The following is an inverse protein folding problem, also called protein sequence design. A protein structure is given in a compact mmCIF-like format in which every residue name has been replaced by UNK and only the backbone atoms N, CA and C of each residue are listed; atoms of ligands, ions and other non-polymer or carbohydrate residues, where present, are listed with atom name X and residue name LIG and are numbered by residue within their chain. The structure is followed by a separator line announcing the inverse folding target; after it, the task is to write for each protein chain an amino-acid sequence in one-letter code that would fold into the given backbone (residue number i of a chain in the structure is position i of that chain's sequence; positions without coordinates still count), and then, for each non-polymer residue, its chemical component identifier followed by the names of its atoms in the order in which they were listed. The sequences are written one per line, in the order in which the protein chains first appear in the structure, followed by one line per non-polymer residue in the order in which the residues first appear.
data_IF_877581151681
#
_entry.id   IF_877581151681
#
_cell.length_a   1.000
_cell.length_b   1.000
_cell.length_c   1.000
_cell.angle_alpha   90.00
_cell.angle_beta   90.00
_cell.angle_gamma   90.00
#
_symmetry.space_group_name_H-M   'P 1'
#
loop_
_entity.id
_entity.type
_entity.pdbx_description
1 polymer ?
#
# COMPACT_ATOMS: atom_id res chain seq x y z
N UNK A 1 -31.80 12.21 22.54
CA UNK A 1 -30.75 13.54 22.68
C UNK A 1 -30.77 14.62 22.04
N UNK A 2 -30.92 15.91 21.80
CA UNK A 2 -30.93 16.72 21.12
C UNK A 2 -29.63 17.21 21.19
N UNK A 3 -28.98 16.36 20.63
CA UNK A 3 -27.06 17.03 20.58
C UNK A 3 -26.88 18.36 19.98
N UNK A 4 -27.46 19.83 20.28
CA UNK A 4 -26.59 20.47 19.22
C UNK A 4 -25.21 20.57 18.49
N UNK A 5 -25.34 20.41 17.33
CA UNK A 5 -24.02 20.83 16.40
C UNK A 5 -22.87 21.54 17.43
N UNK A 6 -22.03 20.15 17.54
CA UNK A 6 -21.37 20.51 18.84
C UNK A 6 -19.73 21.41 17.83
N UNK A 7 -20.05 22.17 17.37
CA UNK A 7 -19.10 22.49 16.70
C UNK A 7 -18.23 23.01 17.42
N UNK A 8 -17.10 22.45 17.83
CA UNK A 8 -15.91 22.68 18.85
C UNK A 8 -15.33 23.20 17.15
N UNK A 9 -16.06 24.50 16.86
CA UNK A 9 -15.10 25.19 16.54
C UNK A 9 -13.53 25.46 17.40
N UNK A 10 -12.60 24.36 18.02
CA UNK A 10 -11.63 24.74 18.64
C UNK A 10 -11.25 26.41 18.16
N UNK A 11 -11.97 27.16 17.72
CA UNK A 11 -10.99 28.31 17.88
C UNK A 11 -10.32 28.86 19.18
N UNK A 12 -9.77 28.61 19.80
CA UNK A 12 -8.94 28.90 21.06
C UNK A 12 -7.49 29.05 20.93
N UNK A 13 -8.06 30.52 20.90
CA UNK A 13 -6.12 31.14 21.61
C UNK A 13 -5.87 29.92 22.64
N UNK A 14 -4.30 29.57 22.39
CA UNK A 14 -3.81 28.84 23.28
C UNK A 14 -4.35 27.70 23.80
N UNK A 15 -4.59 26.58 23.15
CA UNK A 15 -4.62 25.11 23.95
C UNK A 15 -3.28 24.48 23.14
N UNK A 16 -2.45 24.07 24.50
CA UNK A 16 -1.23 23.58 24.03
C UNK A 16 -1.70 21.95 24.07
N UNK A 17 -2.61 21.18 24.08
CA UNK A 17 -3.58 19.80 23.65
C UNK A 17 -5.13 19.79 23.29
N UNK A 18 -5.68 19.16 22.66
CA UNK A 18 -7.01 18.97 22.41
C UNK A 18 -7.40 17.21 22.71
N UNK A 19 -8.36 17.33 23.71
CA UNK A 19 -8.84 15.77 23.84
C UNK A 19 -10.08 15.58 24.19
N UNK A 20 -10.51 14.79 23.18
CA UNK A 20 -12.28 14.12 22.75
C UNK A 20 -12.20 13.05 23.42
N UNK A 21 -12.98 12.88 24.48
CA UNK A 21 -13.45 11.15 25.12
C UNK A 21 -14.71 11.14 24.82
N UNK A 22 -15.18 10.27 24.65
CA UNK A 22 -16.72 9.44 24.81
C UNK A 22 -18.00 10.35 24.41
N UNK A 23 -17.73 11.08 23.25
CA UNK A 23 -18.90 11.86 23.03
C UNK A 23 -19.69 11.18 22.07
N UNK A 24 -21.14 11.65 21.79
CA UNK A 24 -21.39 11.52 20.75
C UNK A 24 -21.87 12.66 19.99
N UNK A 25 -21.72 13.19 18.65
CA UNK A 25 -21.57 14.12 17.99
C UNK A 25 -22.03 14.02 15.98
N UNK A 26 -22.83 15.25 15.31
CA UNK A 26 -22.95 14.73 14.52
C UNK A 26 -21.76 15.33 13.62
N UNK A 27 -21.08 15.86 13.85
CA UNK A 27 -20.37 16.28 12.93
C UNK A 27 -18.57 17.13 13.79
N UNK A 28 -17.05 16.62 13.74
CA UNK A 28 -16.16 17.20 14.18
C UNK A 28 -15.63 18.31 13.18
N UNK A 29 -15.19 19.50 13.07
CA UNK A 29 -14.72 20.41 12.40
C UNK A 29 -13.38 20.84 13.04
N UNK A 30 -12.28 21.23 12.91
CA UNK A 30 -10.96 21.57 12.68
C UNK A 30 -10.51 22.39 11.55
N UNK A 31 -10.16 24.00 11.85
CA UNK A 31 -9.76 24.62 11.11
C UNK A 31 -8.86 25.86 11.68
N UNK A 32 -7.46 25.65 10.80
CA UNK A 32 -6.73 26.31 10.98
C UNK A 32 -6.10 26.29 12.68
N UNK A 33 -6.14 24.79 13.48
CA UNK A 33 -5.66 25.14 14.37
C UNK A 33 -3.73 24.69 14.40
N UNK A 34 -3.39 25.12 15.60
CA UNK A 34 -1.85 25.33 16.16
C UNK A 34 -2.11 24.38 17.63
N UNK A 35 -1.75 23.36 17.89
CA UNK A 35 -1.88 22.37 18.36
C UNK A 35 -0.36 21.43 19.55
N UNK A 36 -0.24 21.26 20.24
CA UNK A 36 0.86 20.08 20.67
C UNK A 36 0.53 18.44 20.19
N UNK A 37 -0.72 18.48 20.98
CA UNK A 37 -1.00 17.11 20.45
C UNK A 37 -3.02 17.30 20.34
N UNK A 38 -3.62 16.03 19.60
CA UNK A 38 -4.78 15.76 19.49
C UNK A 38 -5.33 14.50 19.88
N UNK A 39 -5.70 14.16 21.08
CA UNK A 39 -6.20 12.61 21.32
C UNK A 39 -7.98 12.35 21.32
N UNK A 40 -8.21 11.40 20.08
CA UNK A 40 -9.47 11.17 20.20
C UNK A 40 -9.58 9.38 20.89
N UNK A 41 -10.57 9.52 22.01
CA UNK A 41 -11.03 7.81 22.13
C UNK A 41 -12.50 7.83 22.26
N UNK A 42 -12.76 6.36 21.69
CA UNK A 42 -14.39 6.26 22.24
C UNK A 42 -15.44 7.40 21.46
N UNK A 43 -15.25 7.52 20.19
CA UNK A 43 -15.72 8.85 19.86
C UNK A 43 -16.74 8.11 18.88
N UNK A 44 -17.99 8.52 18.88
CA UNK A 44 -19.18 8.58 17.46
C UNK A 44 -19.18 9.81 16.69
N UNK A 45 -19.61 9.86 15.41
CA UNK A 45 -19.79 10.71 14.93
C UNK A 45 -20.03 10.63 12.98
N UNK A 46 -21.16 11.40 12.89
CA UNK A 46 -21.38 10.86 11.35
C UNK A 46 -20.11 11.90 10.26
N UNK A 47 -19.54 12.46 10.61
CA UNK A 47 -18.47 12.99 9.79
C UNK A 47 -16.89 13.53 10.78
N UNK A 48 -15.99 13.48 10.18
CA UNK A 48 -14.46 14.35 10.95
C UNK A 48 -13.77 14.95 9.57
N UNK A 49 -13.94 16.51 9.81
CA UNK A 49 -12.96 17.51 8.72
C UNK A 49 -11.68 18.24 9.39
N UNK A 50 -11.05 17.87 8.69
CA UNK A 50 -9.47 18.64 9.40
C UNK A 50 -8.62 19.21 7.96
N UNK A 51 -8.98 20.66 8.11
CA UNK A 51 -8.49 21.63 7.06
C UNK A 51 -7.23 22.62 7.75
N UNK A 52 -5.89 22.20 7.17
CA UNK A 52 -4.90 23.27 7.99
C UNK A 52 -4.35 23.07 9.21
N UNK A 53 -3.98 21.84 9.72
CA UNK A 53 -3.71 21.61 11.13
C UNK A 53 -2.21 21.51 11.09
N UNK A 54 -1.84 22.14 12.33
CA UNK A 54 -0.53 22.07 12.87
C UNK A 54 -0.11 20.96 14.04
N UNK A 55 0.37 19.84 13.93
CA UNK A 55 0.36 19.19 15.50
C UNK A 55 1.66 18.39 15.42
N UNK A 56 2.51 18.08 16.49
CA UNK A 56 3.38 17.39 16.97
C UNK A 56 3.14 15.81 16.94
N UNK A 57 1.46 15.32 17.51
CA UNK A 57 1.12 14.49 17.53
C UNK A 57 -0.84 14.22 17.31
N UNK A 58 -1.04 13.38 16.56
CA UNK A 58 -2.45 12.89 16.64
C UNK A 58 -2.87 11.22 16.91
N UNK A 59 -3.17 11.16 17.97
CA UNK A 59 -3.87 9.88 18.62
C UNK A 59 -5.67 9.32 18.35
N UNK A 60 -5.59 8.61 17.70
CA UNK A 60 -7.05 7.91 17.39
C UNK A 60 -7.58 7.00 17.93
N UNK A 61 -7.90 6.43 18.82
CA UNK A 61 -8.57 5.33 19.51
C UNK A 61 -10.03 5.00 19.40
N UNK A 62 -10.31 3.54 18.59
CA UNK A 62 -11.87 3.73 18.97
C UNK A 62 -12.81 4.38 18.33
N UNK A 63 -12.64 5.08 17.17
CA UNK A 63 -13.53 6.25 16.60
C UNK A 63 -14.30 5.19 15.59
N UNK A 64 -15.55 5.55 15.52
CA UNK A 64 -16.63 5.10 14.87
C UNK A 64 -17.38 6.49 13.84
N UNK A 65 -17.27 6.17 12.67
CA UNK A 65 -17.61 7.46 11.79
C UNK A 65 -18.01 7.16 10.39
N UNK A 66 -18.67 7.95 9.85
CA UNK A 66 -19.25 7.81 8.15
C UNK A 66 -18.08 8.23 7.34
N UNK A 67 -17.91 9.35 7.88
CA UNK A 67 -16.73 9.89 6.71
C UNK A 67 -15.35 10.47 7.75
N UNK A 68 -14.02 10.77 7.09
CA UNK A 68 -13.16 11.11 7.35
C UNK A 68 -11.98 11.73 6.13
N UNK A 69 -12.39 13.47 6.14
CA UNK A 69 -11.37 14.22 5.15
C UNK A 69 -10.65 15.00 5.88
N UNK A 70 -9.39 14.35 5.57
CA UNK A 70 -8.02 15.65 6.07
C UNK A 70 -7.69 16.17 4.78
N UNK A 71 -7.52 17.68 5.00
CA UNK A 71 -6.71 18.43 4.23
C UNK A 71 -5.68 19.55 5.10
N UNK A 72 -4.58 19.24 4.07
CA UNK A 72 -3.41 20.49 4.65
C UNK A 72 -3.21 19.72 6.28
N UNK A 73 -2.54 18.81 6.03
CA UNK A 73 -2.13 18.24 8.22
C UNK A 73 -0.35 18.29 8.17
N UNK A 74 0.15 18.86 9.15
CA UNK A 74 1.35 19.43 9.45
C UNK A 74 1.38 18.51 10.76
N UNK A 75 2.15 17.13 10.81
CA UNK A 75 2.39 16.70 11.90
C UNK A 75 3.94 15.62 12.17
N UNK A 76 4.30 15.89 12.96
CA UNK A 76 5.42 14.48 13.46
C UNK A 76 5.07 12.88 13.72
N UNK A 77 3.93 12.69 14.00
CA UNK A 77 3.10 11.62 14.40
C UNK A 77 1.75 11.22 14.34
N UNK A 78 0.88 10.35 13.50
CA UNK A 78 -0.50 9.65 13.64
C UNK A 78 -0.40 8.61 13.92
N UNK A 79 -1.08 8.05 14.80
CA UNK A 79 -1.38 6.72 15.46
C UNK A 79 -3.10 6.74 15.49
N UNK A 80 -3.33 5.72 14.92
CA UNK A 80 -4.57 5.09 14.69
C UNK A 80 -5.03 3.60 15.13
N UNK A 81 -5.80 3.35 16.09
CA UNK A 81 -6.20 2.33 16.59
C UNK A 81 -7.62 1.99 16.27
N UNK A 82 -8.54 0.81 16.08
CA UNK A 82 -9.57 0.91 16.07
C UNK A 82 -10.27 2.00 15.74
N UNK A 83 -10.74 2.00 14.14
CA UNK A 83 -11.03 2.66 13.11
C UNK A 83 -12.02 1.88 12.66
N UNK A 84 -13.51 2.28 12.72
CA UNK A 84 -14.57 1.86 11.78
C UNK A 84 -15.14 3.07 11.21
N UNK A 85 -14.92 3.27 9.55
CA UNK A 85 -15.56 4.05 8.83
C UNK A 85 -15.75 3.49 7.46
N UNK A 86 -16.73 4.41 6.76
CA UNK A 86 -17.16 4.28 5.59
C UNK A 86 -16.41 4.63 4.32
N UNK A 87 -15.51 5.82 4.52
CA UNK A 87 -14.58 6.95 3.86
C UNK A 87 -14.00 7.59 4.26
N UNK A 88 -12.50 7.58 4.05
CA UNK A 88 -11.24 8.23 4.06
C UNK A 88 -10.61 8.79 3.04
N UNK A 89 -10.72 10.55 3.52
CA UNK A 89 -9.65 11.18 2.43
C UNK A 89 -8.94 11.47 2.83
N UNK A 90 -7.72 11.82 2.05
CA UNK A 90 -6.40 12.65 2.74
C UNK A 90 -5.99 13.32 1.62
N UNK A 91 -5.58 14.24 1.47
CA UNK A 91 -4.86 15.13 0.52
C UNK A 91 -3.60 16.12 1.73
N UNK A 92 -2.56 16.25 0.73
CA UNK A 92 -1.30 17.37 1.41
C UNK A 92 -1.51 16.85 2.70
N UNK A 93 -0.47 15.48 3.16
CA UNK A 93 -0.38 15.15 4.41
C UNK A 93 1.02 15.59 4.38
N UNK A 94 1.92 15.94 5.22
CA UNK A 94 3.12 15.76 5.91
C UNK A 94 3.18 15.44 7.09
N UNK A 95 3.89 14.12 7.05
CA UNK A 95 4.62 13.59 8.67
C UNK A 95 5.73 12.51 8.47
N UNK A 96 6.34 12.83 10.05
CA UNK A 96 7.65 12.12 9.79
C UNK A 96 7.08 10.59 10.27
N UNK A 97 5.80 10.05 10.76
CA UNK A 97 5.43 8.71 11.15
C UNK A 97 4.09 8.58 11.04
N UNK A 98 3.53 7.65 10.44
CA UNK A 98 2.14 7.03 10.62
C UNK A 98 2.11 5.85 10.81
N UNK A 99 0.85 5.17 11.83
CA UNK A 99 0.90 4.14 12.20
C UNK A 99 -0.69 3.72 12.25
N UNK A 100 -1.28 2.54 11.68
CA UNK A 100 -2.14 2.43 11.32
C UNK A 100 -2.80 0.72 11.77
N UNK A 101 -3.86 0.42 12.75
CA UNK A 101 -4.14 -0.61 13.61
C UNK A 101 -5.19 -1.05 13.62
N UNK A 102 -5.95 -2.21 13.36
CA UNK A 102 -7.18 -2.81 12.91
C UNK A 102 -8.22 -0.90 12.45
N UNK A 103 -8.20 -1.06 11.20
CA UNK A 103 -9.01 -0.28 10.34
C UNK A 103 -10.08 -1.06 9.61
N UNK A 104 -11.10 -0.57 9.55
CA UNK A 104 -12.32 -1.40 8.80
C UNK A 104 -12.91 0.14 8.17
N UNK A 105 -12.60 -0.03 6.64
CA UNK A 105 -13.36 1.05 6.07
C UNK A 105 -14.10 0.76 4.81
N UNK A 106 -14.60 1.18 3.96
CA UNK A 106 -14.75 0.43 2.73
C UNK A 106 -14.41 1.50 1.44
N UNK A 107 -13.53 2.53 2.26
CA UNK A 107 -12.30 3.07 1.17
C UNK A 107 -12.20 3.93 1.71
N UNK A 108 -10.42 4.10 1.24
CA UNK A 108 -9.23 5.00 1.07
C UNK A 108 -8.68 5.49 -0.06
N UNK A 109 -8.48 7.14 -0.06
CA UNK A 109 -8.05 7.58 -1.05
C UNK A 109 -6.90 8.64 0.01
N UNK A 110 -5.90 8.47 -0.52
CA UNK A 110 -4.47 9.20 -0.29
C UNK A 110 -4.08 9.47 -1.38
N UNK A 111 -3.70 10.82 -1.97
CA UNK A 111 -3.19 11.73 -2.84
C UNK A 111 -2.21 13.08 -1.82
N UNK A 112 -1.07 13.04 -2.22
CA UNK A 112 -0.22 14.01 -1.82
C UNK A 112 0.50 14.17 -0.63
N UNK A 113 0.94 12.63 0.08
CA UNK A 113 1.48 12.35 0.89
C UNK A 113 2.99 12.50 0.99
N UNK A 114 3.70 12.91 1.79
CA UNK A 114 4.76 13.04 2.66
C UNK A 114 5.28 12.75 3.66
N UNK A 115 6.05 11.37 3.92
CA UNK A 115 6.14 10.43 5.09
C UNK A 115 7.83 9.83 5.06
N UNK A 116 8.30 9.99 6.65
CA UNK A 116 9.35 8.97 6.46
C UNK A 116 8.65 8.03 6.44
N UNK A 117 7.60 7.58 7.10
CA UNK A 117 7.35 5.63 7.40
C UNK A 117 5.85 5.84 7.49
N UNK A 118 5.48 4.44 7.05
CA UNK A 118 4.14 4.12 7.24
C UNK A 118 3.58 2.77 7.64
N UNK A 119 3.23 2.19 8.42
CA UNK A 119 2.77 0.98 9.24
C UNK A 119 1.44 1.02 9.03
N UNK A 120 1.35 0.22 8.42
CA UNK A 120 -0.16 -0.80 8.52
C UNK A 120 -0.38 -1.77 8.83
N UNK A 121 -1.04 -2.39 9.70
CA UNK A 121 -1.84 -3.56 10.38
C UNK A 121 -3.13 -3.76 10.90
N UNK A 122 -3.87 -5.08 9.88
CA UNK A 122 -4.93 -5.66 10.49
C UNK A 122 -6.05 -4.38 9.57
N UNK A 123 -5.78 -4.32 7.98
CA UNK A 123 -6.69 -3.24 7.41
C UNK A 123 -7.35 -4.21 6.75
N UNK A 124 -8.96 -3.97 6.52
CA UNK A 124 -10.24 -4.41 6.37
C UNK A 124 -10.91 -3.65 5.12
N UNK A 125 -10.66 -3.60 4.12
CA UNK A 125 -11.13 -2.43 2.95
C UNK A 125 -11.57 -2.96 1.52
N UNK A 126 -12.90 -2.45 0.96
CA UNK A 126 -13.28 -2.82 -0.31
C UNK A 126 -12.09 -2.14 -1.41
N UNK A 127 -11.95 -0.66 -1.08
CA UNK A 127 -10.78 -0.41 -1.87
C UNK A 127 -9.07 0.54 -1.45
N UNK A 128 -8.75 0.61 -1.89
CA UNK A 128 -7.56 1.57 -1.87
C UNK A 128 -6.92 2.47 -2.98
N UNK A 129 -7.07 3.76 -3.14
CA UNK A 129 -6.47 4.57 -4.09
C UNK A 129 -5.31 5.25 -3.58
N UNK A 130 -4.02 5.19 -3.97
CA UNK A 130 -3.03 6.34 -3.54
C UNK A 130 -2.35 6.61 -4.38
N UNK A 131 -1.84 8.19 -4.52
CA UNK A 131 -1.44 8.45 -5.91
C UNK A 131 -0.23 9.93 -4.97
N UNK A 132 0.77 10.11 -5.92
CA UNK A 132 1.75 11.55 -5.43
C UNK A 132 2.01 10.45 -3.96
N UNK A 133 2.58 9.45 -3.63
CA UNK A 133 3.19 9.25 -2.18
C UNK A 133 4.68 9.02 -2.19
N UNK A 134 5.72 10.33 -1.32
CA UNK A 134 7.01 10.39 -1.14
C UNK A 134 7.08 9.78 0.03
N UNK A 135 7.96 8.50 0.41
CA UNK A 135 8.39 8.24 2.00
C UNK A 135 9.16 6.81 2.15
N UNK A 136 10.44 7.19 2.91
CA UNK A 136 11.25 6.59 3.03
C UNK A 136 11.12 4.53 3.40
N UNK A 137 10.30 4.35 3.43
CA UNK A 137 9.60 3.23 4.03
C UNK A 137 8.24 3.14 3.98
N UNK A 138 7.57 1.74 3.72
CA UNK A 138 6.14 1.34 3.77
C UNK A 138 6.39 0.03 4.31
N UNK A 139 5.56 -0.11 5.50
CA UNK A 139 5.51 -1.61 5.95
C UNK A 139 4.04 -1.87 6.32
N UNK A 140 3.27 -2.80 5.02
CA UNK A 140 1.89 -3.85 5.40
C UNK A 140 2.07 -4.77 5.71
N UNK A 141 1.21 -5.11 7.06
CA UNK A 141 0.70 -6.39 7.46
C UNK A 141 -0.54 -6.95 7.75
N UNK A 142 -1.24 -7.84 7.17
CA UNK A 142 -2.57 -8.27 7.40
C UNK A 142 -3.42 -7.57 6.68
N UNK A 143 -3.77 -7.50 5.70
CA UNK A 143 -4.47 -6.27 4.69
C UNK A 143 -5.25 -7.35 3.58
N UNK A 144 -6.72 -7.08 3.73
CA UNK A 144 -7.46 -7.82 3.52
C UNK A 144 -8.83 -6.48 2.22
N UNK A 145 -8.23 -6.84 1.19
CA UNK A 145 -9.14 -5.73 0.02
C UNK A 145 -9.44 -6.63 -1.07
N UNK A 146 -10.51 -5.76 -1.64
CA UNK A 146 -10.96 -5.76 -2.88
C UNK A 146 -10.17 -5.65 -3.75
N UNK A 147 -9.85 -4.18 -3.53
CA UNK A 147 -8.90 -3.45 -4.67
C UNK A 147 -7.37 -2.57 -4.20
N UNK A 148 -6.43 -2.72 -5.11
CA UNK A 148 -5.83 -1.71 -4.80
C UNK A 148 -5.57 -1.11 -5.59
N UNK A 149 -4.87 0.21 -5.74
CA UNK A 149 -4.38 1.58 -7.05
C UNK A 149 -3.76 1.88 -6.17
N UNK A 150 -2.45 1.95 -7.15
CA UNK A 150 -1.38 2.65 -6.38
C UNK A 150 -0.96 3.88 -7.74
N UNK A 151 -0.27 4.84 -7.70
CA UNK A 151 0.10 5.41 -8.99
C UNK A 151 1.37 6.70 -8.29
N UNK A 152 2.17 7.16 -9.04
CA UNK A 152 3.32 7.65 -8.68
C UNK A 152 3.73 7.77 -7.18
N UNK A 153 4.81 6.59 -6.74
CA UNK A 153 4.92 6.23 -5.59
C UNK A 153 6.50 6.50 -5.91
N UNK A 154 6.92 7.10 -4.72
CA UNK A 154 8.95 7.30 -4.63
C UNK A 154 9.10 6.42 -3.01
N UNK A 155 9.86 5.96 -2.74
CA UNK A 155 10.21 5.31 -1.65
C UNK A 155 11.72 4.30 -1.75
N UNK A 156 12.03 4.47 -0.22
CA UNK A 156 13.20 3.39 -0.35
C UNK A 156 12.84 1.89 -0.58
N UNK A 157 11.42 1.84 0.37
CA UNK A 157 11.51 0.35 0.69
C UNK A 157 10.11 -0.02 0.72
N UNK A 158 9.78 -0.64 0.48
CA UNK A 158 8.21 -1.41 0.19
C UNK A 158 8.32 -2.97 0.91
N UNK A 159 7.58 -3.28 1.99
CA UNK A 159 7.39 -4.64 2.55
C UNK A 159 6.02 -5.16 2.97
N UNK A 160 5.55 -6.05 2.77
CA UNK A 160 4.04 -6.35 2.13
C UNK A 160 3.75 -7.98 3.08
N UNK A 161 3.36 -7.93 3.48
CA UNK A 161 3.07 -9.58 4.40
C UNK A 161 1.68 -10.21 4.77
N UNK A 162 1.11 -10.93 4.30
CA UNK A 162 -0.23 -11.43 4.64
C UNK A 162 -0.93 -10.80 3.93
N UNK A 163 -1.56 -10.33 2.72
CA UNK A 163 -1.80 -9.47 1.71
C UNK A 163 -3.31 -10.48 1.03
N UNK A 164 -4.32 -10.44 1.09
CA UNK A 164 -5.80 -11.22 0.46
C UNK A 164 -6.34 -9.53 -0.56
N UNK A 165 -6.11 -10.15 -2.21
CA UNK A 165 -7.23 -8.99 -2.34
C UNK A 165 -7.81 -9.49 -3.63
N UNK A 166 -8.59 -8.95 -4.60
CA UNK A 166 -8.87 -9.54 -5.72
C UNK A 166 -7.91 -8.90 -7.15
N UNK A 167 -7.64 -7.12 -6.35
CA UNK A 167 -6.92 -6.88 -7.56
C UNK A 167 -5.68 -5.83 -7.48
N UNK A 168 -4.60 -5.55 -7.61
CA UNK A 168 -3.71 -5.02 -7.60
C UNK A 168 -3.07 -3.85 -8.97
N UNK A 169 -2.97 -2.85 -8.71
CA UNK A 169 -2.83 -1.98 -9.79
C UNK A 169 -1.49 -1.17 -9.89
N UNK A 170 -0.25 -1.24 -9.84
CA UNK A 170 0.21 -0.24 -9.44
C UNK A 170 1.07 0.43 -11.12
N UNK A 171 1.63 1.80 -10.93
CA UNK A 171 2.13 2.22 -11.97
C UNK A 171 2.65 3.50 -11.49
N UNK A 172 4.00 3.64 -12.27
CA UNK A 172 5.12 5.13 -11.60
C UNK A 172 5.45 4.69 -10.19
N UNK A 173 6.00 3.72 -9.78
CA UNK A 173 6.72 3.27 -8.86
C UNK A 173 8.48 3.21 -8.83
N UNK A 174 8.70 4.41 -8.15
CA UNK A 174 10.70 4.20 -8.13
C UNK A 174 10.51 3.49 -6.50
N UNK A 175 11.69 2.59 -6.47
CA UNK A 175 12.01 2.20 -5.39
C UNK A 175 13.55 1.24 -4.87
N UNK A 176 14.06 1.50 -3.95
CA UNK A 176 15.02 0.51 -3.75
C UNK A 176 15.10 -1.10 -3.58
N UNK A 177 13.60 -1.48 -2.95
CA UNK A 177 13.59 -2.25 -2.65
C UNK A 177 12.11 -2.69 -2.21
N UNK A 178 11.62 -4.13 -3.09
CA UNK A 178 10.20 -4.69 -2.64
C UNK A 178 10.44 -5.81 -1.90
N UNK A 179 9.85 -6.16 -1.47
CA UNK A 179 9.96 -7.43 -0.44
C UNK A 179 8.16 -7.64 -0.09
N UNK A 180 7.55 -8.84 -0.77
CA UNK A 180 6.33 -9.25 -0.91
C UNK A 180 6.52 -10.96 -0.47
N UNK A 181 5.73 -10.95 0.62
CA UNK A 181 6.02 -12.28 1.25
C UNK A 181 3.91 -12.91 1.92
N UNK A 182 3.63 -13.98 1.41
CA UNK A 182 2.20 -14.23 1.52
C UNK A 182 1.35 -13.46 0.71
N UNK A 183 0.94 -13.48 -0.62
CA UNK A 183 0.00 -12.96 -1.27
C UNK A 183 -0.85 -13.33 -2.03
N UNK A 184 -2.12 -13.15 -1.97
CA UNK A 184 -3.19 -13.94 -2.86
C UNK A 184 -4.22 -13.17 -3.00
N UNK A 185 -4.18 -13.07 -4.63
CA UNK A 185 -5.03 -12.42 -5.35
C UNK A 185 -5.41 -12.89 -6.68
N UNK A 186 -6.55 -12.32 -7.20
CA UNK A 186 -6.98 -12.64 -8.65
C UNK A 186 -5.76 -12.06 -9.49
N UNK A 187 -5.56 -10.74 -9.49
CA UNK A 187 -4.95 -10.14 -10.53
C UNK A 187 -3.51 -9.20 -9.67
N UNK A 188 -2.58 -9.06 -10.59
CA UNK A 188 -1.34 -8.13 -10.59
C UNK A 188 -1.01 -7.60 -11.91
N UNK A 189 -1.69 -6.03 -11.56
CA UNK A 189 -0.97 -5.46 -13.05
C UNK A 189 0.29 -4.04 -12.22
N UNK A 190 1.26 -4.19 -12.92
CA UNK A 190 2.24 -3.61 -12.67
C UNK A 190 2.79 -2.81 -14.26
N UNK A 191 3.22 -1.37 -14.33
CA UNK A 191 3.53 -0.78 -15.13
C UNK A 191 4.66 0.48 -14.68
N UNK A 192 5.89 0.52 -15.47
CA UNK A 192 6.55 1.58 -14.82
C UNK A 192 7.44 1.49 -14.06
N UNK A 193 7.88 0.47 -13.39
CA UNK A 193 8.64 0.08 -11.73
C UNK A 193 9.97 -0.03 -12.25
N UNK A 194 10.73 0.97 -11.54
CA UNK A 194 11.99 1.20 -11.55
C UNK A 194 12.78 0.79 -9.83
N UNK A 195 13.74 0.03 -9.41
CA UNK A 195 13.91 -0.84 -8.63
C UNK A 195 15.00 -1.55 -8.34
N UNK A 196 15.65 -1.23 -7.23
CA UNK A 196 16.85 -2.29 -7.34
C UNK A 196 17.03 -3.43 -7.20
N UNK A 197 16.04 -3.66 -6.57
CA UNK A 197 15.60 -5.63 -5.67
C UNK A 197 14.37 -5.87 -5.86
N UNK A 198 13.78 -6.73 -6.69
CA UNK A 198 12.47 -7.33 -6.14
C UNK A 198 12.51 -8.68 -5.69
N UNK A 199 11.85 -9.12 -4.38
CA UNK A 199 11.75 -9.93 -3.28
C UNK A 199 10.53 -10.53 -3.63
N UNK A 200 10.28 -11.70 -3.86
CA UNK A 200 8.81 -12.15 -3.34
C UNK A 200 8.77 -14.11 -3.10
N UNK A 201 7.45 -14.36 -1.99
CA UNK A 201 8.04 -15.25 -1.42
C UNK A 201 6.33 -15.53 -1.35
N UNK A 202 5.95 -17.19 -1.97
CA UNK A 202 4.32 -17.49 -1.57
C UNK A 202 3.24 -16.54 -1.91
N UNK A 203 2.98 -16.46 -3.33
CA UNK A 203 2.12 -15.50 -4.13
C UNK A 203 1.26 -16.43 -4.60
N UNK A 204 0.25 -16.62 -4.76
CA UNK A 204 -0.92 -17.18 -5.13
C UNK A 204 -1.88 -15.91 -6.09
N UNK A 205 -1.93 -16.44 -7.77
CA UNK A 205 -2.53 -15.75 -8.13
C UNK A 205 -3.01 -16.34 -9.58
N UNK A 206 -4.06 -15.61 -10.04
CA UNK A 206 -4.51 -16.10 -11.31
C UNK A 206 -3.81 -15.46 -12.28
N UNK A 207 -3.21 -14.28 -11.94
CA UNK A 207 -2.44 -13.74 -13.40
C UNK A 207 -1.94 -12.52 -12.77
N UNK A 208 -0.68 -12.24 -13.59
CA UNK A 208 0.48 -11.45 -13.36
C UNK A 208 1.00 -10.58 -14.72
N UNK A 209 0.84 -9.21 -14.68
CA UNK A 209 1.39 -7.95 -15.89
C UNK A 209 1.55 -7.08 -15.62
N UNK A 210 3.51 -7.53 -16.08
CA UNK A 210 4.40 -6.54 -15.73
C UNK A 210 4.75 -5.64 -17.26
N UNK A 211 4.86 -4.55 -17.32
CA UNK A 211 5.20 -3.73 -18.40
C UNK A 211 6.02 -2.69 -18.09
N UNK A 212 6.91 -2.50 -18.79
CA UNK A 212 8.48 -1.51 -18.08
C UNK A 212 8.76 -1.82 -17.01
N UNK A 213 9.50 -2.59 -16.27
CA UNK A 213 9.92 -3.00 -15.83
C UNK A 213 11.76 -2.87 -15.99
N UNK A 214 12.51 -1.93 -14.75
CA UNK A 214 14.02 -1.69 -14.78
C UNK A 214 14.66 -2.20 -13.06
N UNK A 215 15.34 -3.16 -13.31
CA UNK A 215 15.88 -3.63 -11.72
C UNK A 215 16.95 -3.93 -11.87
N UNK A 216 17.69 -4.23 -10.97
CA UNK A 216 19.25 -4.85 -10.90
C UNK A 216 18.92 -6.49 -10.49
N UNK A 217 17.94 -6.77 -9.81
CA UNK A 217 17.37 -8.13 -9.53
C UNK A 217 16.13 -8.55 -9.17
N UNK A 218 15.81 -9.56 -9.62
CA UNK A 218 14.38 -9.93 -9.22
C UNK A 218 14.71 -11.79 -8.43
N UNK A 219 14.03 -12.01 -7.37
CA UNK A 219 14.17 -12.90 -6.46
C UNK A 219 12.86 -13.59 -6.38
N UNK A 220 12.47 -14.50 -6.94
CA UNK A 220 10.88 -14.80 -6.63
C UNK A 220 11.05 -16.58 -6.14
N UNK A 221 10.27 -17.04 -4.64
CA UNK A 221 10.10 -18.15 -4.90
C UNK A 221 8.80 -19.16 -4.42
N UNK A 222 8.23 -19.81 -4.78
CA UNK A 222 6.86 -20.41 -4.27
C UNK A 222 6.21 -19.15 -4.99
N UNK A 223 5.81 -19.69 -6.44
CA UNK A 223 4.65 -18.50 -7.14
C UNK A 223 4.08 -19.43 -7.75
N UNK A 224 2.54 -19.63 -7.81
CA UNK A 224 1.56 -20.33 -8.34
C UNK A 224 0.62 -19.49 -9.09
N UNK A 225 0.14 -20.02 -10.64
CA UNK A 225 -0.35 -18.60 -11.20
C UNK A 225 -0.81 -19.20 -12.03
N UNK A 226 -2.18 -18.96 -12.97
CA UNK A 226 -2.37 -19.52 -14.38
C UNK A 226 -1.49 -18.75 -15.27
N UNK A 227 -1.31 -17.17 -15.23
CA UNK A 227 -0.46 -17.10 -16.33
C UNK A 227 0.28 -15.68 -16.16
N UNK A 228 1.50 -15.59 -17.05
CA UNK A 228 2.69 -14.84 -16.27
C UNK A 228 2.50 -13.92 -17.74
N UNK A 229 2.69 -12.60 -17.97
CA UNK A 229 2.88 -11.81 -18.95
C UNK A 229 3.64 -10.67 -18.55
N UNK A 230 4.87 -10.69 -19.55
CA UNK A 230 5.89 -9.51 -19.02
C UNK A 230 6.36 -9.25 -20.37
N UNK A 231 6.51 -7.53 -20.29
CA UNK A 231 6.51 -6.79 -21.61
C UNK A 231 7.89 -5.68 -21.55
N UNK A 232 8.75 -5.98 -21.63
CA UNK A 232 10.31 -4.58 -21.49
C UNK A 232 10.72 -4.86 -20.24
N UNK A 233 11.07 -5.68 -19.37
CA UNK A 233 11.76 -6.18 -19.03
C UNK A 233 13.20 -5.91 -19.20
N UNK A 234 14.20 -5.49 -18.43
CA UNK A 234 15.85 -4.98 -17.57
C UNK A 234 16.40 -5.40 -16.59
N UNK A 235 16.74 -6.30 -16.54
CA UNK A 235 17.58 -6.66 -14.96
C UNK A 235 18.62 -7.09 -15.04
N UNK A 236 19.75 -6.88 -14.32
CA UNK A 236 20.87 -8.17 -14.28
C UNK A 236 20.61 -9.46 -13.59
N UNK A 237 19.60 -9.79 -13.20
CA UNK A 237 19.32 -11.11 -12.32
C UNK A 237 17.98 -11.58 -12.42
N UNK A 238 17.26 -12.59 -12.83
CA UNK A 238 16.44 -13.53 -12.59
C UNK A 238 16.68 -14.25 -11.87
N UNK A 239 16.21 -14.42 -10.48
CA UNK A 239 16.15 -15.83 -9.70
C UNK A 239 14.58 -16.72 -9.35
N UNK A 240 14.54 -17.55 -10.13
CA UNK A 240 12.82 -18.31 -9.38
C UNK A 240 13.28 -19.94 -9.05
N UNK A 241 12.19 -19.40 -8.14
CA UNK A 241 12.30 -21.48 -7.25
C UNK A 241 11.21 -22.04 -7.00
N UNK A 242 10.48 -22.90 -7.47
CA UNK A 242 9.02 -23.52 -7.00
C UNK A 242 8.20 -22.25 -7.70
N UNK A 243 8.34 -22.26 -9.11
CA UNK A 243 7.24 -21.69 -10.23
C UNK A 243 6.51 -22.60 -10.80
N UNK A 244 4.85 -22.68 -10.51
CA UNK A 244 3.97 -23.29 -11.04
C UNK A 244 2.93 -22.35 -11.91
N UNK A 245 2.92 -22.50 -13.34
CA UNK A 245 1.83 -21.66 -13.99
C UNK A 245 1.52 -22.42 -15.61
N UNK A 246 0.09 -22.06 -15.69
CA UNK A 246 -0.15 -22.98 -16.98
C UNK A 246 0.26 -22.10 -18.31
N UNK A 247 0.66 -20.52 -17.57
CA UNK A 247 1.48 -20.22 -18.99
C UNK A 247 1.84 -19.05 -19.15
N UNK A 248 3.30 -18.58 -19.67
CA UNK A 248 4.25 -17.14 -19.24
C UNK A 248 4.21 -16.72 -20.68
N UNK A 249 4.29 -15.85 -20.71
CA UNK A 249 4.56 -14.76 -22.09
C UNK A 249 5.36 -13.67 -21.87
N UNK A 250 6.34 -13.62 -22.21
CA UNK A 250 7.49 -12.87 -22.13
C UNK A 250 8.10 -12.15 -23.47
N UNK A 251 7.80 -10.69 -23.83
CA UNK A 251 8.11 -9.97 -24.93
C UNK A 251 9.55 -8.93 -24.23
N UNK A 252 10.59 -8.82 -25.52
CA UNK A 252 11.23 -7.60 -24.76
C UNK A 252 12.19 -7.73 -23.28
N UNK A 253 12.78 -8.96 -23.03
CA UNK A 253 13.38 -9.12 -22.01
C UNK A 253 15.07 -9.14 -22.25
N UNK A 254 15.26 -8.14 -21.64
CA UNK A 254 17.06 -8.13 -21.31
C UNK A 254 17.51 -8.21 -19.99
N UNK A 255 18.68 -9.35 -19.97
CA UNK A 255 19.47 -9.20 -18.64
C UNK A 255 20.44 -10.38 -18.60
N UNK A 256 21.73 -10.18 -17.99
CA UNK A 256 22.52 -10.50 -17.66
C UNK A 256 22.38 -12.21 -17.57
N UNK A 257 21.41 -12.77 -16.59
CA UNK A 257 21.05 -14.35 -16.25
C UNK A 257 19.85 -14.31 -15.92
N UNK A 258 19.74 -15.72 -15.78
CA UNK A 258 18.46 -16.28 -15.37
C UNK A 258 18.66 -17.49 -15.07
N UNK A 259 18.23 -17.71 -13.28
CA UNK A 259 18.79 -18.88 -12.60
C UNK A 259 16.73 -19.61 -12.63
N UNK A 260 16.31 -20.53 -12.83
CA UNK A 260 15.51 -21.01 -12.57
C UNK A 260 15.19 -22.63 -12.14
N UNK A 261 14.69 -22.70 -10.70
CA UNK A 261 14.51 -24.45 -10.37
C UNK A 261 13.17 -24.64 -9.94
N UNK A 262 13.14 -25.44 -10.77
CA UNK A 262 11.34 -26.40 -10.02
C UNK A 262 10.56 -25.70 -10.51
N UNK A 263 10.21 -25.61 -12.21
CA UNK A 263 9.56 -24.90 -13.11
C UNK A 263 8.36 -26.30 -13.81
N UNK A 264 7.07 -25.19 -12.99
CA UNK A 264 6.17 -26.26 -14.18
C UNK A 264 5.18 -25.34 -14.86
N UNK A 265 5.35 -25.70 -15.64
CA UNK A 265 4.30 -25.11 -17.02
C UNK A 265 4.02 -25.68 -18.66
N UNK A 266 2.55 -25.40 -18.54
CA UNK A 266 2.07 -26.31 -19.77
C UNK A 266 2.43 -25.28 -21.44
N UNK A 267 2.99 -24.19 -21.07
CA UNK A 267 3.13 -23.52 -22.17
C UNK A 267 4.36 -22.23 -21.93
N UNK A 268 5.69 -21.92 -22.94
CA UNK A 268 6.65 -20.82 -22.34
C UNK A 268 6.51 -20.06 -23.95
N UNK A 269 6.26 -19.11 -24.35
CA UNK A 269 6.57 -17.64 -25.73
C UNK A 269 7.12 -17.14 -25.03
N UNK A 270 8.37 -16.96 -25.92
CA UNK A 270 9.48 -15.59 -25.66
C UNK A 270 10.02 -15.31 -26.80
N UNK A 271 9.62 -13.60 -27.23
CA UNK A 271 9.92 -12.88 -28.18
C UNK A 271 11.30 -11.92 -27.70
N UNK A 272 12.43 -11.19 -28.29
CA UNK A 272 13.02 -10.70 -27.90
C UNK A 272 13.79 -10.96 -26.95
N UNK A 273 14.55 -11.93 -26.70
CA UNK A 273 15.28 -12.07 -25.28
C UNK A 273 16.62 -11.79 -25.23
N UNK A 274 17.54 -11.10 -24.69
CA UNK A 274 18.38 -11.05 -24.92
C UNK A 274 19.31 -11.76 -23.29
N UNK A 275 20.65 -12.25 -23.41
CA UNK A 275 20.35 -13.09 -22.09
C UNK A 275 22.35 -13.50 -22.44
N UNK A 276 23.46 -13.15 -21.36
CA UNK A 276 24.54 -13.98 -21.19
C UNK A 276 24.36 -15.08 -20.93
N UNK A 277 23.10 -15.59 -20.11
CA UNK A 277 23.43 -16.77 -19.28
C UNK A 277 21.80 -17.35 -18.82
N UNK A 278 21.55 -18.62 -19.11
CA UNK A 278 19.92 -19.17 -18.47
C UNK A 278 20.53 -20.72 -18.00
N UNK A 279 20.36 -21.04 -16.95
CA UNK A 279 19.72 -22.06 -16.42
C UNK A 279 18.74 -22.41 -16.18
N UNK A 280 17.82 -23.26 -16.74
CA UNK A 280 16.43 -24.10 -16.16
C UNK A 280 16.57 -25.26 -15.87
N UNK A 281 15.69 -25.41 -14.72
CA UNK A 281 15.90 -26.92 -14.07
C UNK A 281 14.11 -27.24 -14.11
N UNK A 282 14.09 -27.83 -14.87
CA UNK A 282 12.65 -28.83 -15.09
C UNK A 282 12.48 -30.07 -13.70
N UNK A 283 11.15 -29.76 -13.25
CA UNK A 283 11.29 -31.35 -12.28
C UNK A 283 10.27 -32.15 -13.34
N UNK A 284 10.49 -33.12 -14.06
CA UNK A 284 9.57 -34.17 -14.56
C UNK A 284 8.64 -35.18 -13.23
N UNK A 285 7.66 -34.91 -13.21
CA UNK A 285 6.58 -35.64 -12.27
C UNK A 285 6.34 -36.58 -13.37
N UNK A 286 6.72 -38.20 -13.22
CA UNK A 286 5.97 -38.95 -13.94
C UNK A 286 4.52 -39.46 -13.50
#
# INVERSE_FOLDING_TARGET
MNVKELTLSLQVENSINALLVGLYTDSIKVSGLYTDSIKVSGLYTDSVRVSGLYTDSIKVSGLYTDSIKVSGLYTDSIKVSGLYTDSIKVSGLYTDSIKVSGLYTDSIKVSGLYTDSIKVSGLYTDSIKVSGLYTDSIKVSGLYTDSIKVSGLYTDSIKVSGLYTDSIKVSGLYTDSIKVSGLYTDSIKVSGLYTDSIKVSGLYTDSIKVSGLYTDSIKVSGLYTDSIKVSGLYTDSIKVSGLYTDSIKVSGLYTDSIKVSGLYTDSIKVSGLYTDSIKVVFTLTL
#
